data_IF_044211351313
#
_entry.id   IF_044211351313
#
_cell.length_a   1.000
_cell.length_b   1.000
_cell.length_c   1.000
_cell.angle_alpha   90.00
_cell.angle_beta   90.00
_cell.angle_gamma   90.00
#
_symmetry.space_group_name_H-M   'P 1'
#
loop_
_entity.id
_entity.type
_entity.pdbx_description
1 polymer ?
#
# COMPACT_ATOMS: atom_id res chain seq x y z
N UNK A 1 -14.33 4.50 34.97
CA UNK A 1 -15.19 5.08 34.43
C UNK A 1 -14.41 6.42 33.35
N UNK A 2 -15.22 6.57 31.66
CA UNK A 2 -14.95 7.23 30.93
C UNK A 2 -15.46 8.34 30.98
N UNK A 3 -14.80 9.85 31.40
CA UNK A 3 -15.79 11.01 31.29
C UNK A 3 -15.64 11.14 30.07
N UNK A 4 -17.07 11.10 28.65
CA UNK A 4 -17.08 11.72 27.52
C UNK A 4 -16.97 13.07 27.40
N UNK A 5 -16.03 13.86 26.34
CA UNK A 5 -15.90 14.71 25.90
C UNK A 5 -17.53 15.60 25.37
N UNK A 6 -17.55 16.42 25.67
CA UNK A 6 -19.02 17.65 25.81
C UNK A 6 -19.39 17.29 24.04
N UNK A 7 -20.55 17.35 23.49
CA UNK A 7 -21.26 16.97 21.94
C UNK A 7 -20.27 17.99 21.09
N UNK A 8 -20.70 19.53 21.24
CA UNK A 8 -19.23 20.07 20.71
C UNK A 8 -18.02 19.56 20.46
N UNK A 9 -17.42 19.46 21.47
CA UNK A 9 -16.07 19.02 21.34
C UNK A 9 -16.04 17.75 20.25
N UNK A 10 -16.93 16.75 20.70
CA UNK A 10 -17.12 15.43 19.86
C UNK A 10 -17.63 15.73 18.78
N UNK A 11 -18.08 16.76 18.01
CA UNK A 11 -18.25 17.37 16.71
C UNK A 11 -17.42 17.86 15.62
N UNK A 12 -16.52 18.75 16.77
CA UNK A 12 -15.35 19.40 16.19
C UNK A 12 -14.20 18.44 16.13
N UNK A 13 -14.34 17.51 16.86
CA UNK A 13 -13.21 16.31 16.34
C UNK A 13 -13.39 15.56 15.23
N UNK A 14 -14.45 15.20 15.46
CA UNK A 14 -14.96 14.01 13.89
C UNK A 14 -14.89 15.30 12.65
N UNK A 15 -14.88 16.30 12.59
CA UNK A 15 -14.86 17.37 11.61
C UNK A 15 -13.23 17.53 11.71
N UNK A 16 -12.17 17.60 12.47
CA UNK A 16 -11.06 17.50 12.48
C UNK A 16 -10.54 16.61 11.96
N UNK A 17 -10.81 15.13 12.15
CA UNK A 17 -10.51 13.92 11.87
C UNK A 17 -10.75 13.68 10.38
N UNK A 18 -11.97 14.39 10.11
CA UNK A 18 -12.03 13.96 8.44
C UNK A 18 -11.65 14.59 7.52
N UNK A 19 -10.76 15.46 7.65
CA UNK A 19 -10.02 16.57 6.90
C UNK A 19 -8.05 16.16 6.92
N UNK A 20 -8.04 15.35 7.92
CA UNK A 20 -6.51 15.22 8.28
C UNK A 20 -6.23 13.52 7.28
N UNK A 21 -5.10 14.02 6.52
CA UNK A 21 -4.30 12.31 6.10
C UNK A 21 -4.16 10.94 6.84
N UNK A 22 -4.47 10.39 6.36
CA UNK A 22 -4.48 8.87 6.82
C UNK A 22 -3.40 8.43 7.82
N UNK A 23 -2.37 9.11 7.76
CA UNK A 23 -1.03 8.69 8.75
C UNK A 23 -1.41 9.81 10.09
N UNK A 24 -1.90 10.83 9.64
CA UNK A 24 -2.31 12.05 10.48
C UNK A 24 -3.31 11.42 11.48
N UNK A 25 -4.49 10.95 10.73
CA UNK A 25 -5.24 10.41 11.65
C UNK A 25 -5.28 8.89 12.41
N UNK A 26 -4.31 8.06 12.29
CA UNK A 26 -3.64 7.16 12.83
C UNK A 26 -3.24 7.53 14.41
N UNK A 27 -2.10 9.22 13.81
CA UNK A 27 -1.89 9.42 14.90
C UNK A 27 -2.50 10.06 15.66
N UNK A 28 -3.15 11.24 15.44
CA UNK A 28 -4.60 12.05 16.21
C UNK A 28 -5.61 10.63 17.04
N UNK A 29 -6.39 9.59 16.21
CA UNK A 29 -6.53 8.86 17.23
C UNK A 29 -5.85 8.46 18.40
N UNK A 30 -4.78 8.09 18.46
CA UNK A 30 -3.86 7.57 19.12
C UNK A 30 -3.83 8.33 20.33
N UNK A 31 -3.37 9.71 19.94
CA UNK A 31 -3.23 10.64 21.09
C UNK A 31 -4.64 10.95 21.71
N UNK A 32 -5.67 11.05 21.25
CA UNK A 32 -7.02 11.26 22.27
C UNK A 32 -6.87 9.81 22.68
N UNK A 33 -7.16 8.95 22.33
CA UNK A 33 -7.08 7.30 23.17
C UNK A 33 -6.36 7.33 24.40
N UNK A 34 -4.85 7.61 24.47
CA UNK A 34 -3.73 8.09 25.50
C UNK A 34 -4.52 8.57 26.82
N UNK A 35 -5.51 10.18 26.31
CA UNK A 35 -5.90 10.58 27.49
C UNK A 35 -6.61 9.85 28.38
N UNK A 36 -6.83 8.97 28.11
CA UNK A 36 -7.69 7.54 28.98
C UNK A 36 -7.04 6.39 29.36
N UNK A 37 -7.44 6.02 30.95
CA UNK A 37 -6.65 5.79 31.44
C UNK A 37 -6.85 4.17 31.10
N UNK A 38 -8.09 3.44 30.85
CA UNK A 38 -8.68 2.46 30.38
C UNK A 38 -10.11 2.87 29.51
N UNK A 39 -10.49 2.07 28.20
CA UNK A 39 -11.26 2.06 27.35
C UNK A 39 -11.45 3.40 26.14
N UNK A 40 -9.79 3.77 26.56
CA UNK A 40 -10.20 5.27 25.67
C UNK A 40 -10.04 4.82 24.39
N UNK A 41 -9.35 3.70 24.03
CA UNK A 41 -9.16 3.12 22.73
C UNK A 41 -10.97 2.76 22.13
N UNK A 42 -11.75 1.94 22.98
CA UNK A 42 -13.14 1.78 22.55
C UNK A 42 -13.54 3.19 22.01
N UNK A 43 -13.51 4.19 23.05
CA UNK A 43 -14.21 5.45 23.06
C UNK A 43 -14.36 6.68 21.41
N UNK A 44 -12.60 6.47 21.59
CA UNK A 44 -12.19 7.15 20.53
C UNK A 44 -12.63 6.52 19.16
N UNK A 45 -12.46 5.05 19.27
CA UNK A 45 -12.34 4.59 17.69
C UNK A 45 -14.22 4.44 17.53
N UNK A 46 -15.27 4.41 18.60
CA UNK A 46 -16.61 4.89 18.23
C UNK A 46 -16.64 5.84 17.87
N UNK A 47 -16.37 7.62 18.45
CA UNK A 47 -16.18 8.52 18.41
C UNK A 47 -16.00 8.93 16.85
N UNK A 48 -14.73 8.78 16.41
CA UNK A 48 -13.98 9.45 15.03
C UNK A 48 -14.18 8.01 14.21
N UNK A 49 -15.73 6.84 14.50
CA UNK A 49 -16.03 6.22 13.66
C UNK A 49 -14.72 4.95 12.86
N UNK A 50 -13.57 5.11 13.09
CA UNK A 50 -12.25 3.92 12.96
C UNK A 50 -12.39 2.76 13.93
N UNK A 51 -11.62 1.55 13.15
CA UNK A 51 -11.54 0.80 14.13
C UNK A 51 -10.51 0.62 15.34
N UNK A 52 -10.79 -0.06 16.51
CA UNK A 52 -9.89 -0.14 17.27
C UNK A 52 -7.77 -0.54 17.01
N UNK A 53 -8.48 -1.01 16.15
CA UNK A 53 -7.26 -1.61 15.55
C UNK A 53 -6.13 -0.80 14.76
N UNK A 54 -7.04 0.93 14.21
CA UNK A 54 -6.14 1.79 13.96
C UNK A 54 -5.98 2.59 15.18
N UNK A 55 -6.10 2.55 15.82
CA UNK A 55 -5.86 3.15 16.93
C UNK A 55 -5.10 3.01 17.66
N UNK A 56 -5.14 1.81 18.30
CA UNK A 56 -3.68 1.22 18.38
C UNK A 56 -2.38 1.03 17.99
N UNK A 57 -2.62 0.80 16.63
CA UNK A 57 -1.50 1.12 15.54
C UNK A 57 -1.22 2.60 15.55
N UNK A 58 -1.90 3.30 15.66
CA UNK A 58 -1.55 5.21 16.32
C UNK A 58 -0.84 5.24 17.44
N UNK A 59 -0.95 4.83 18.54
CA UNK A 59 -0.71 4.82 19.78
C UNK A 59 0.96 4.01 19.84
N UNK A 60 0.85 2.93 18.66
CA UNK A 60 2.11 2.16 18.64
C UNK A 60 2.68 3.09 17.51
N UNK A 61 2.78 3.75 16.76
CA UNK A 61 3.24 4.55 16.20
C UNK A 61 4.21 6.39 16.60
N UNK A 62 3.20 6.16 17.63
CA UNK A 62 3.61 7.31 18.67
C UNK A 62 4.92 7.54 19.20
N UNK A 63 4.55 5.71 19.57
CA UNK A 63 6.19 5.32 20.73
C UNK A 63 7.45 4.98 19.60
N UNK A 64 6.92 4.86 18.40
CA UNK A 64 8.16 4.38 17.49
C UNK A 64 8.79 5.74 16.79
N UNK A 65 10.38 6.06 16.64
CA UNK A 65 11.14 7.22 15.99
C UNK A 65 10.56 7.24 14.11
N UNK A 66 9.61 8.52 14.09
CA UNK A 66 9.30 8.73 12.79
C UNK A 66 9.91 8.48 11.51
N UNK A 67 10.06 7.75 11.22
CA UNK A 67 11.03 7.41 10.24
C UNK A 67 10.70 7.47 8.76
N UNK A 68 9.08 7.74 8.14
CA UNK A 68 8.28 8.05 7.44
C UNK A 68 8.55 9.74 6.93
N UNK A 69 9.12 10.07 5.71
CA UNK A 69 8.92 11.34 5.16
C UNK A 69 7.60 11.83 5.43
N UNK A 70 7.34 13.54 6.15
CA UNK A 70 6.13 13.97 6.21
C UNK A 70 4.99 14.00 4.77
N UNK A 71 5.55 13.49 3.74
CA UNK A 71 4.56 13.40 2.84
C UNK A 71 4.23 12.23 2.49
N UNK A 72 4.85 11.21 2.89
CA UNK A 72 4.59 9.48 2.66
C UNK A 72 3.46 8.95 3.85
N UNK A 73 2.26 7.95 3.99
CA UNK A 73 1.98 7.23 4.13
C UNK A 73 2.31 5.82 4.65
N UNK A 74 2.80 5.88 3.74
CA UNK A 74 3.16 3.98 3.81
C UNK A 74 4.93 4.25 3.96
N UNK A 75 5.93 3.39 4.61
CA UNK A 75 7.26 2.74 4.59
C UNK A 75 7.75 2.58 3.13
N UNK A 76 8.96 2.85 2.44
CA UNK A 76 9.45 2.34 1.37
C UNK A 76 9.34 0.67 1.19
N UNK A 77 9.41 0.42 0.22
CA UNK A 77 8.83 -0.92 -0.09
C UNK A 77 7.14 -1.75 0.57
N UNK A 78 6.90 -1.25 0.86
CA UNK A 78 5.52 -1.36 0.88
C UNK A 78 4.84 -1.45 0.20
N UNK A 79 5.07 -1.42 -0.89
CA UNK A 79 4.20 -1.70 -2.22
C UNK A 79 4.12 -3.11 -2.89
N UNK A 80 3.44 -3.46 -3.50
CA UNK A 80 3.64 -4.77 -4.48
C UNK A 80 5.26 -5.16 -5.47
N UNK A 81 5.60 -5.98 -5.45
CA UNK A 81 6.72 -6.52 -5.45
C UNK A 81 6.71 -6.44 -6.67
N UNK A 82 7.69 -6.46 -8.07
CA UNK A 82 7.66 -7.00 -9.10
C UNK A 82 8.01 -8.14 -9.32
N UNK A 83 7.43 -8.83 -10.62
CA UNK A 83 7.41 -10.28 -10.55
C UNK A 83 8.77 -10.70 -10.84
N UNK A 84 9.23 -9.84 -11.34
CA UNK A 84 10.42 -10.43 -11.28
C UNK A 84 11.43 -10.34 -10.19
N UNK A 85 11.56 -10.03 -9.36
CA UNK A 85 11.81 -9.76 -7.80
C UNK A 85 11.36 -11.48 -6.96
N UNK A 86 9.91 -11.65 -7.32
CA UNK A 86 9.04 -12.83 -6.77
C UNK A 86 9.77 -14.38 -7.54
N UNK A 87 10.00 -14.12 -8.74
CA UNK A 87 10.17 -15.08 -9.61
C UNK A 87 11.23 -15.43 -10.84
N UNK A 88 13.15 -15.25 -10.01
CA UNK A 88 14.03 -14.55 -10.44
C UNK A 88 14.20 -15.26 -12.09
N UNK A 89 13.56 -16.42 -12.54
CA UNK A 89 13.66 -17.99 -13.51
C UNK A 89 12.91 -17.30 -14.62
N UNK A 90 11.79 -16.23 -14.34
CA UNK A 90 10.87 -15.76 -15.19
C UNK A 90 11.60 -15.19 -16.37
N UNK A 91 12.28 -14.23 -16.16
CA UNK A 91 13.05 -13.43 -17.47
C UNK A 91 14.11 -15.23 -19.09
N UNK A 92 14.24 -16.23 -17.61
CA UNK A 92 14.66 -17.01 -18.52
C UNK A 92 14.17 -18.11 -19.17
N UNK A 93 12.99 -18.40 -18.42
CA UNK A 93 11.48 -19.31 -19.37
C UNK A 93 11.28 -18.31 -20.14
N UNK A 94 10.90 -16.63 -20.38
CA UNK A 94 10.61 -16.14 -20.91
C UNK A 94 11.11 -15.77 -21.90
N UNK A 95 12.37 -15.54 -22.34
CA UNK A 95 13.56 -15.65 -23.22
C UNK A 95 13.46 -17.09 -24.25
N UNK A 96 13.91 -18.45 -23.18
CA UNK A 96 13.43 -19.78 -23.80
C UNK A 96 12.39 -19.80 -24.98
N UNK A 97 11.26 -19.70 -24.35
CA UNK A 97 10.14 -19.44 -25.29
C UNK A 97 10.23 -18.66 -26.29
N UNK A 98 10.55 -17.32 -26.25
CA UNK A 98 10.90 -16.61 -27.36
C UNK A 98 11.75 -17.22 -28.81
N UNK A 99 12.58 -18.35 -27.84
CA UNK A 99 14.04 -18.31 -29.08
C UNK A 99 13.63 -19.00 -30.44
N UNK A 100 12.99 -19.70 -30.31
CA UNK A 100 12.19 -20.37 -31.80
C UNK A 100 11.54 -19.40 -32.33
N UNK A 101 10.85 -18.18 -32.01
CA UNK A 101 9.62 -17.71 -32.07
C UNK A 101 10.22 -16.02 -32.56
N UNK A 102 11.32 -15.39 -32.58
CA UNK A 102 11.98 -14.43 -32.45
C UNK A 102 12.79 -13.81 -33.60
N UNK A 103 12.89 -12.74 -34.79
CA UNK A 103 13.64 -12.61 -35.45
C UNK A 103 13.97 -11.23 -34.96
N UNK A 104 15.72 -11.05 -35.35
CA UNK A 104 16.24 -9.64 -35.07
C UNK A 104 15.78 -8.89 -36.38
N UNK A 105 15.63 -7.51 -36.24
CA UNK A 105 15.66 -6.30 -37.13
C UNK A 105 17.11 -6.53 -37.92
N UNK A 106 17.31 -6.28 -38.80
CA UNK A 106 18.16 -6.14 -39.56
C UNK A 106 19.08 -5.04 -39.86
N UNK A 107 18.29 -3.90 -39.28
CA UNK A 107 18.67 -2.95 -39.43
C UNK A 107 18.86 -1.89 -37.80
N UNK A 108 18.41 -3.08 -37.08
CA UNK A 108 18.63 -2.50 -35.32
C UNK A 108 18.61 -3.81 -34.80
N UNK A 109 19.84 -3.72 -34.72
CA UNK A 109 19.79 -5.32 -33.19
C UNK A 109 19.44 -5.00 -32.00
N UNK A 110 18.93 -4.05 -31.40
CA UNK A 110 18.51 -3.84 -30.36
C UNK A 110 16.81 -4.53 -30.41
N UNK A 111 16.07 -4.19 -31.86
CA UNK A 111 14.73 -4.65 -32.01
C UNK A 111 14.82 -6.26 -32.75
N UNK A 112 13.84 -6.90 -31.31
CA UNK A 112 13.57 -8.06 -31.72
C UNK A 112 11.70 -8.55 -32.00
N UNK A 113 11.46 -9.04 -33.24
CA UNK A 113 10.03 -8.99 -33.33
C UNK A 113 9.65 -10.68 -33.19
N UNK A 114 8.08 -11.37 -32.74
CA UNK A 114 7.86 -12.47 -32.56
C UNK A 114 6.61 -12.73 -33.66
N UNK A 115 6.58 -13.60 -33.83
CA UNK A 115 5.70 -14.37 -34.86
C UNK A 115 4.61 -15.10 -33.50
N UNK A 116 4.97 -14.57 -32.45
CA UNK A 116 4.06 -15.83 -31.11
C UNK A 116 2.74 -14.48 -31.27
N UNK A 117 1.79 -15.25 -31.43
CA UNK A 117 0.39 -14.35 -31.10
C UNK A 117 -0.29 -14.45 -29.41
N UNK A 118 -0.88 -13.64 -29.50
CA UNK A 118 -1.60 -13.68 -27.83
C UNK A 118 -2.01 -15.04 -27.47
N UNK A 119 -2.63 -15.31 -27.98
CA UNK A 119 -3.43 -17.21 -27.80
C UNK A 119 -2.12 -17.98 -27.27
N UNK A 120 -0.78 -18.11 -27.87
CA UNK A 120 0.33 -19.09 -27.37
C UNK A 120 0.57 -18.67 -25.74
N UNK A 121 0.51 -17.34 -25.47
CA UNK A 121 0.88 -16.93 -23.95
C UNK A 121 -0.84 -17.66 -23.09
N UNK A 122 -1.65 -17.59 -23.65
CA UNK A 122 -2.58 -17.89 -22.17
C UNK A 122 -2.10 -19.44 -20.86
N UNK A 123 -2.34 -18.55 -20.33
CA UNK A 123 -1.70 -19.40 -18.96
C UNK A 123 -0.32 -18.74 -18.13
N UNK A 124 0.32 -18.11 -19.11
CA UNK A 124 1.87 -17.67 -18.91
C UNK A 124 1.27 -15.83 -18.93
N UNK A 125 1.53 -15.39 -17.55
CA UNK A 125 1.78 -14.21 -17.17
C UNK A 125 2.40 -13.16 -18.22
N UNK A 126 2.63 -13.75 -19.52
CA UNK A 126 3.67 -12.58 -19.89
C UNK A 126 3.29 -11.95 -21.08
N UNK A 127 1.91 -12.25 -20.84
CA UNK A 127 1.21 -11.75 -22.37
C UNK A 127 1.34 -10.22 -22.43
N UNK A 128 1.28 -9.49 -21.62
CA UNK A 128 1.13 -7.91 -20.98
C UNK A 128 2.73 -7.74 -21.79
N UNK A 129 3.73 -8.26 -21.63
CA UNK A 129 5.31 -7.66 -22.20
C UNK A 129 5.25 -8.01 -23.80
N UNK A 130 4.45 -8.89 -24.38
CA UNK A 130 4.38 -9.05 -25.75
C UNK A 130 3.31 -7.82 -26.27
N UNK A 131 3.06 -6.77 -25.96
CA UNK A 131 1.40 -6.32 -26.22
C UNK A 131 2.63 -4.65 -26.72
N UNK A 132 4.23 -4.85 -26.60
CA UNK A 132 4.82 -3.88 -26.93
C UNK A 132 4.86 -3.49 -28.42
#
# INVERSE_FOLDING_TARGET
MIEPYTQDIEAQMQELYSRLPEKSKRLYAGVEALKFPYGGISYIAGLLGCSRDTVSLGIKALGEAETLPKNRNRKAGGGRKHTLEKEPDINEVFLALLKDHTAGDPMDETKKCTNLRHPSFTGLHFMQFLAL
#
